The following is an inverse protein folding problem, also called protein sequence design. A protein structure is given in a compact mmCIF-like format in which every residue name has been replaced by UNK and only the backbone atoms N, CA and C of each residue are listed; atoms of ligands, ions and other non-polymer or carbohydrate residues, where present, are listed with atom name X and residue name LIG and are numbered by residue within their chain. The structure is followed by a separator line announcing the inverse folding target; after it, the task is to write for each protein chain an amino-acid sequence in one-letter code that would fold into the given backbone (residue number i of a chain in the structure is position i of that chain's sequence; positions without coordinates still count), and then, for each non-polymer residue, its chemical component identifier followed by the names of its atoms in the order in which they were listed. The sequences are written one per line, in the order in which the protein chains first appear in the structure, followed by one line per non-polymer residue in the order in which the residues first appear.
data_IF_473296946139
#
_entry.id   IF_473296946139
#
_cell.length_a   1.000
_cell.length_b   1.000
_cell.length_c   1.000
_cell.angle_alpha   90.00
_cell.angle_beta   90.00
_cell.angle_gamma   90.00
#
_symmetry.space_group_name_H-M   'P 1'
#
loop_
_entity.id
_entity.type
_entity.pdbx_description
1 polymer ?
#
# COMPACT_ATOMS: atom_id res chain seq x y z
N UNK A 1 36.78 -43.14 -58.90
CA UNK A 1 37.35 -41.71 -58.37
C UNK A 1 36.01 -40.02 -58.18
N UNK A 2 36.02 -40.30 -59.09
CA UNK A 2 34.72 -39.16 -59.60
C UNK A 2 33.38 -39.26 -59.06
N UNK A 3 32.79 -39.88 -58.83
CA UNK A 3 31.48 -39.92 -57.79
C UNK A 3 31.98 -39.86 -56.83
N UNK A 4 32.96 -40.04 -55.93
CA UNK A 4 33.39 -40.12 -54.39
C UNK A 4 33.33 -38.58 -54.30
N UNK A 5 34.11 -38.06 -55.13
CA UNK A 5 34.42 -36.62 -55.06
C UNK A 5 32.88 -35.51 -55.18
N UNK A 6 32.38 -36.31 -55.90
CA UNK A 6 30.90 -35.47 -56.02
C UNK A 6 29.54 -35.46 -55.01
N UNK A 7 29.97 -37.10 -54.23
CA UNK A 7 29.21 -37.07 -53.16
C UNK A 7 29.59 -35.96 -51.93
N UNK A 8 30.74 -36.37 -51.42
CA UNK A 8 31.51 -35.24 -50.71
C UNK A 8 31.25 -33.94 -50.55
N UNK A 9 31.26 -33.20 -52.50
CA UNK A 9 30.47 -32.09 -52.51
C UNK A 9 29.20 -31.37 -52.22
N UNK A 10 28.67 -32.30 -52.68
CA UNK A 10 26.96 -32.20 -52.66
C UNK A 10 26.69 -32.33 -50.89
N UNK A 11 27.28 -33.22 -50.04
CA UNK A 11 27.38 -33.38 -48.64
C UNK A 11 27.94 -32.31 -47.88
N UNK A 12 29.09 -31.70 -48.56
CA UNK A 12 29.47 -30.40 -48.02
C UNK A 12 28.54 -29.17 -48.15
N UNK A 13 27.70 -29.03 -49.37
CA UNK A 13 26.53 -27.99 -49.48
C UNK A 13 25.65 -28.41 -48.46
N UNK A 14 25.41 -29.47 -48.77
CA UNK A 14 24.43 -29.76 -47.66
C UNK A 14 24.18 -29.19 -45.87
N UNK A 15 25.90 -29.73 -45.77
CA UNK A 15 26.02 -29.49 -43.95
C UNK A 15 26.19 -28.23 -43.96
N UNK A 16 27.06 -27.19 -45.03
CA UNK A 16 27.52 -25.58 -44.92
C UNK A 16 26.02 -24.70 -45.11
N UNK A 17 25.71 -25.29 -46.09
CA UNK A 17 24.18 -24.24 -46.28
C UNK A 17 22.93 -24.72 -45.64
N UNK A 18 22.81 -26.05 -45.69
CA UNK A 18 21.21 -26.73 -45.41
C UNK A 18 21.03 -26.86 -43.64
N UNK A 19 22.50 -26.86 -42.93
CA UNK A 19 22.05 -27.09 -41.67
C UNK A 19 22.10 -25.45 -41.00
N UNK A 20 22.32 -24.24 -41.41
CA UNK A 20 22.51 -23.17 -41.20
C UNK A 20 20.74 -22.83 -41.71
N UNK A 21 20.37 -23.34 -42.78
CA UNK A 21 19.38 -22.67 -43.50
C UNK A 21 18.18 -23.67 -42.54
N UNK A 22 18.13 -24.91 -41.99
CA UNK A 22 16.90 -25.42 -40.84
C UNK A 22 16.95 -24.59 -40.05
N UNK A 23 18.18 -24.67 -39.11
CA UNK A 23 18.10 -23.78 -38.03
C UNK A 23 17.51 -22.07 -38.15
N UNK A 24 17.87 -21.73 -38.84
CA UNK A 24 16.93 -20.17 -38.73
C UNK A 24 15.71 -20.71 -39.16
N UNK A 25 15.46 -21.15 -39.80
CA UNK A 25 13.90 -21.17 -40.20
C UNK A 25 13.18 -22.14 -39.12
N UNK A 26 14.08 -22.55 -38.22
CA UNK A 26 13.51 -23.12 -37.10
C UNK A 26 12.78 -22.51 -35.93
N UNK A 27 14.16 -21.41 -35.85
CA UNK A 27 14.33 -20.10 -35.20
C UNK A 27 13.01 -18.62 -35.31
N UNK A 28 12.84 -18.78 -36.97
CA UNK A 28 11.70 -18.23 -37.53
C UNK A 28 10.48 -18.21 -37.18
N UNK A 29 9.98 -19.39 -37.34
CA UNK A 29 9.23 -20.14 -36.64
C UNK A 29 9.20 -20.24 -35.10
N UNK A 30 9.77 -20.35 -34.41
CA UNK A 30 9.23 -20.17 -33.14
C UNK A 30 9.29 -18.92 -32.57
N UNK A 31 9.90 -17.89 -33.13
CA UNK A 31 9.74 -16.42 -32.99
C UNK A 31 8.36 -15.82 -33.58
N UNK A 32 7.81 -16.06 -34.75
CA UNK A 32 6.14 -16.23 -35.11
C UNK A 32 5.61 -16.80 -33.87
N UNK A 33 5.55 -17.94 -33.49
CA UNK A 33 5.09 -18.18 -32.33
C UNK A 33 4.88 -16.78 -31.18
N UNK A 34 6.05 -16.97 -30.82
CA UNK A 34 6.41 -16.34 -29.53
C UNK A 34 5.55 -14.79 -30.04
N UNK A 35 5.44 -14.20 -31.17
CA UNK A 35 4.92 -13.28 -31.53
C UNK A 35 3.49 -13.02 -31.29
N UNK A 36 2.79 -14.37 -31.55
CA UNK A 36 1.21 -14.38 -31.57
C UNK A 36 0.96 -14.94 -29.79
N UNK A 37 2.20 -14.64 -28.80
CA UNK A 37 1.77 -14.60 -27.69
C UNK A 37 2.42 -13.71 -27.05
N UNK A 38 2.45 -12.66 -27.74
CA UNK A 38 2.59 -11.10 -27.24
C UNK A 38 4.08 -11.25 -27.04
N UNK A 39 4.76 -11.98 -27.33
CA UNK A 39 6.73 -12.34 -27.08
C UNK A 39 7.26 -11.95 -27.56
N UNK A 40 8.28 -10.37 -27.67
CA UNK A 40 9.04 -9.78 -28.45
C UNK A 40 10.18 -10.42 -28.77
N UNK A 41 10.90 -11.10 -29.54
CA UNK A 41 12.20 -11.51 -29.76
C UNK A 41 12.74 -10.79 -30.27
N UNK A 42 13.71 -9.89 -29.75
CA UNK A 42 14.52 -8.57 -30.58
C UNK A 42 16.36 -9.42 -31.40
N UNK A 43 15.98 -10.60 -30.98
CA UNK A 43 17.42 -11.50 -31.35
C UNK A 43 17.25 -12.84 -31.64
N UNK A 44 17.01 -13.77 -32.41
CA UNK A 44 16.78 -15.06 -32.89
C UNK A 44 17.81 -15.74 -31.97
N UNK A 45 19.08 -15.65 -32.15
CA UNK A 45 19.88 -16.33 -31.22
C UNK A 45 19.92 -16.46 -29.71
N UNK A 46 19.12 -15.70 -29.24
CA UNK A 46 18.19 -15.52 -27.64
C UNK A 46 17.12 -16.67 -27.74
N UNK A 47 16.64 -17.41 -28.27
CA UNK A 47 15.54 -18.52 -28.67
C UNK A 47 16.49 -19.73 -27.90
N UNK A 48 17.49 -20.21 -28.02
CA UNK A 48 18.52 -20.75 -28.41
C UNK A 48 19.12 -21.39 -27.02
N UNK A 49 19.26 -19.94 -26.27
CA UNK A 49 19.98 -19.74 -25.14
C UNK A 49 19.14 -19.87 -24.00
N UNK A 50 17.70 -19.48 -24.31
CA UNK A 50 16.65 -19.77 -23.20
C UNK A 50 15.81 -21.15 -22.95
N UNK A 51 16.27 -21.81 -24.50
CA UNK A 51 15.62 -23.30 -24.38
C UNK A 51 16.32 -23.71 -23.72
N UNK A 52 17.86 -23.73 -23.05
CA UNK A 52 18.40 -24.55 -22.31
C UNK A 52 18.91 -23.95 -21.16
N UNK A 53 18.07 -22.80 -20.87
CA UNK A 53 17.82 -22.68 -19.17
C UNK A 53 17.35 -22.83 -18.52
N UNK A 54 17.96 -23.75 -17.58
CA UNK A 54 17.62 -24.48 -16.30
C UNK A 54 17.11 -23.75 -15.33
N UNK A 55 17.72 -22.67 -15.45
CA UNK A 55 17.28 -21.62 -13.87
C UNK A 55 17.22 -19.69 -14.36
N UNK A 56 15.57 -19.46 -14.36
CA UNK A 56 15.05 -18.04 -14.38
C UNK A 56 14.83 -17.02 -13.28
N UNK A 57 15.88 -16.26 -13.04
CA UNK A 57 16.03 -15.22 -12.21
C UNK A 57 14.89 -14.14 -12.70
N UNK A 58 14.35 -13.67 -12.11
CA UNK A 58 13.09 -12.40 -12.27
C UNK A 58 13.45 -11.94 -11.30
N UNK A 59 12.58 -10.57 -11.21
CA UNK A 59 12.50 -9.57 -10.29
C UNK A 59 11.33 -9.66 -10.34
N UNK A 60 10.84 -9.21 -8.90
CA UNK A 60 9.12 -9.41 -9.04
C UNK A 60 8.82 -8.41 -9.19
N UNK A 61 9.12 -6.82 -8.93
CA UNK A 61 8.28 -5.59 -9.14
C UNK A 61 8.71 -5.24 -10.58
N UNK A 62 7.22 -5.31 -10.69
CA UNK A 62 6.71 -5.23 -12.43
C UNK A 62 7.20 -5.94 -13.58
N UNK A 63 7.63 -7.16 -13.08
CA UNK A 63 8.25 -8.16 -14.14
C UNK A 63 6.35 -9.36 -13.36
N UNK A 64 6.45 -9.73 -12.43
CA UNK A 64 5.50 -10.63 -11.73
C UNK A 64 4.05 -9.85 -11.03
N UNK A 65 4.65 -8.81 -11.15
CA UNK A 65 3.31 -7.39 -10.33
C UNK A 65 2.94 -6.79 -11.29
N UNK A 66 2.13 -6.13 -11.44
CA UNK A 66 1.82 -5.03 -12.27
C UNK A 66 2.06 -3.81 -11.66
N UNK A 67 3.02 -3.79 -10.31
CA UNK A 67 3.26 -2.71 -10.11
C UNK A 67 2.35 -1.60 -9.20
N UNK A 68 1.54 -1.82 -9.00
CA UNK A 68 -0.14 -1.27 -8.39
C UNK A 68 0.01 -1.65 -7.12
N UNK A 69 -0.39 -0.58 -6.41
CA UNK A 69 -0.80 -1.26 -4.60
C UNK A 69 -1.81 -0.63 -4.28
N UNK A 70 -2.72 -1.38 -3.81
CA UNK A 70 -4.00 -0.84 -3.55
C UNK A 70 -4.16 -0.60 -1.99
N UNK A 71 -5.32 -0.69 -1.17
CA UNK A 71 -5.34 -0.60 0.40
C UNK A 71 -6.27 -2.45 -0.25
N UNK A 72 -6.49 -3.30 0.92
CA UNK A 72 -6.76 -4.40 0.86
C UNK A 72 -7.02 -4.47 2.07
N UNK A 73 -6.43 -4.37 3.10
CA UNK A 73 -7.27 -4.65 4.17
C UNK A 73 -6.67 -3.18 5.47
N UNK A 74 -7.60 -3.57 6.67
CA UNK A 74 -6.84 -2.30 7.51
C UNK A 74 -7.68 -2.17 8.64
N UNK A 75 -7.03 -1.58 9.84
CA UNK A 75 -7.94 -1.18 11.14
C UNK A 75 -8.19 0.09 10.94
N UNK A 76 -9.17 0.60 11.64
CA UNK A 76 -9.35 1.76 12.35
C UNK A 76 -9.45 1.11 14.11
N UNK A 77 -8.18 2.08 14.96
CA UNK A 77 -8.34 1.79 16.26
C UNK A 77 -7.91 0.38 16.36
N UNK A 78 -8.64 -0.17 17.67
CA UNK A 78 -7.86 -1.71 17.48
C UNK A 78 -9.01 -2.42 17.56
N UNK A 79 -10.41 -2.38 17.24
CA UNK A 79 -11.12 -3.54 17.72
C UNK A 79 -11.79 -3.27 15.71
N UNK A 80 -12.07 -2.23 15.38
CA UNK A 80 -12.26 -2.18 13.66
C UNK A 80 -11.79 -2.82 12.71
N UNK A 81 -12.01 -3.56 12.28
CA UNK A 81 -11.46 -4.47 11.11
C UNK A 81 -11.78 -4.35 9.78
N UNK A 82 -11.19 -3.96 8.86
CA UNK A 82 -11.51 -3.98 7.27
C UNK A 82 -11.10 -4.87 6.51
N UNK A 83 -11.70 -5.35 5.15
CA UNK A 83 -11.18 -5.64 4.50
C UNK A 83 -11.65 -5.81 3.36
N UNK A 84 -10.96 -5.81 1.91
CA UNK A 84 -11.42 -5.78 0.41
C UNK A 84 -12.53 -7.30 -0.31
N UNK A 85 -13.66 -7.16 -0.38
CA UNK A 85 -14.49 -8.43 -0.45
C UNK A 85 -14.39 -8.85 0.93
N UNK A 86 -14.94 -8.97 1.85
CA UNK A 86 -15.32 -9.45 3.21
C UNK A 86 -15.21 -11.03 3.15
N UNK A 87 -16.36 -11.54 1.98
CA UNK A 87 -16.60 -12.94 1.72
C UNK A 87 -15.32 -13.92 1.04
N UNK A 88 -14.85 -13.22 0.69
CA UNK A 88 -13.50 -13.87 -0.18
C UNK A 88 -12.35 -13.75 0.45
N UNK A 89 -12.41 -12.72 1.83
CA UNK A 89 -11.07 -12.57 2.41
C UNK A 89 -11.14 -12.62 3.67
N UNK A 90 -12.06 -13.21 4.23
CA UNK A 90 -12.59 -13.29 5.66
C UNK A 90 -11.24 -13.43 6.49
N UNK A 91 -9.97 -14.31 5.90
CA UNK A 91 -8.88 -14.39 6.72
C UNK A 91 -8.08 -13.22 7.21
N UNK A 92 -8.47 -12.46 6.34
CA UNK A 92 -7.65 -11.16 6.76
C UNK A 92 -7.48 -10.33 7.49
N UNK A 93 -8.61 -10.39 8.32
CA UNK A 93 -9.36 -9.70 9.39
C UNK A 93 -8.75 -10.54 10.51
N UNK A 94 -8.79 -11.07 10.65
CA UNK A 94 -9.14 -12.71 12.36
C UNK A 94 -10.02 -12.12 13.36
N UNK A 95 -11.30 -10.87 12.60
CA UNK A 95 -11.82 -10.79 13.89
C UNK A 95 -12.79 -11.28 14.00
N UNK A 96 -13.55 -12.11 13.18
CA UNK A 96 -14.59 -13.20 13.50
C UNK A 96 -14.20 -14.14 12.89
N UNK A 97 -12.78 -14.98 12.96
CA UNK A 97 -12.26 -16.64 13.15
C UNK A 97 -12.67 -17.13 14.40
N UNK A 98 -14.06 -18.14 14.19
CA UNK A 98 -14.07 -19.04 15.09
C UNK A 98 -12.55 -20.16 14.72
N UNK A 99 -11.83 -19.80 15.60
CA UNK A 99 -10.32 -20.53 15.36
C UNK A 99 -11.03 -21.48 16.20
N UNK A 100 -10.51 -22.86 15.53
CA UNK A 100 -10.26 -24.14 16.27
C UNK A 100 -9.42 -24.25 17.47
N UNK A 101 -9.76 -24.74 18.39
CA UNK A 101 -9.05 -24.94 20.15
C UNK A 101 -7.93 -25.27 19.82
N UNK A 102 -7.37 -26.32 18.78
CA UNK A 102 -5.72 -25.95 18.43
C UNK A 102 -5.25 -24.98 18.13
N UNK A 103 -5.67 -24.17 16.71
CA UNK A 103 -5.14 -23.16 16.32
C UNK A 103 -4.96 -21.43 17.47
N UNK A 104 -5.83 -21.40 18.37
CA UNK A 104 -6.30 -20.67 19.48
C UNK A 104 -5.10 -20.87 20.40
N UNK A 105 -4.45 -21.99 20.44
CA UNK A 105 -3.19 -22.60 21.47
C UNK A 105 -2.12 -21.94 20.97
N UNK A 106 -1.70 -21.84 19.24
CA UNK A 106 -0.46 -21.11 18.93
C UNK A 106 -0.64 -20.17 18.68
N UNK A 107 -1.54 -19.26 17.97
CA UNK A 107 -1.83 -18.13 17.95
C UNK A 107 -1.73 -17.16 18.91
N UNK A 108 -2.32 -17.62 20.49
CA UNK A 108 -1.82 -16.85 21.39
C UNK A 108 -3.00 -15.14 21.50
N UNK A 109 -3.95 -15.30 19.99
CA UNK A 109 -5.03 -14.27 20.12
C UNK A 109 -6.67 -14.78 21.01
N UNK A 110 -6.64 -13.60 21.79
CA UNK A 110 -7.89 -13.47 22.22
C UNK A 110 -8.53 -12.92 21.80
N UNK A 111 -9.59 -12.99 21.18
CA UNK A 111 -10.65 -12.66 20.56
C UNK A 111 -11.06 -11.16 21.45
N UNK A 112 -11.25 -9.77 21.33
CA UNK A 112 -11.70 -9.04 22.59
C UNK A 112 -13.49 -9.17 21.52
N UNK A 113 -14.18 -9.13 22.73
CA UNK A 113 -15.86 -8.90 22.62
C UNK A 113 -16.50 -7.94 21.46
N UNK A 114 -15.34 -6.81 21.45
CA UNK A 114 -15.25 -5.29 20.51
C UNK A 114 -15.34 -6.03 19.65
N UNK A 115 -14.42 -6.62 19.15
CA UNK A 115 -13.68 -7.05 17.63
C UNK A 115 -14.64 -7.21 16.40
N UNK A 116 -14.98 -6.80 15.19
CA UNK A 116 -15.30 -7.13 14.84
C UNK A 116 -14.54 -6.60 13.15
N UNK A 117 -15.34 -7.34 12.35
CA UNK A 117 -14.91 -7.03 10.70
C UNK A 117 -16.12 -6.53 9.62
N UNK A 118 -15.79 -5.75 9.00
CA UNK A 118 -16.35 -4.72 8.21
C UNK A 118 -16.11 -5.18 6.48
N UNK A 119 -16.81 -5.54 5.61
CA UNK A 119 -16.41 -4.90 3.92
C UNK A 119 -15.76 -3.71 3.74
N UNK A 120 -14.80 -3.24 2.96
CA UNK A 120 -14.44 -1.71 2.74
C UNK A 120 -15.57 -0.90 2.54
N UNK A 121 -16.71 -1.28 1.15
CA UNK A 121 -17.30 -1.03 0.35
C UNK A 121 -18.67 -0.38 1.99
N UNK A 122 -18.37 -0.73 2.82
CA UNK A 122 -19.51 -0.45 4.44
C UNK A 122 -18.68 0.34 5.30
N UNK A 123 -17.64 0.29 4.93
CA UNK A 123 -16.88 1.58 5.95
C UNK A 123 -17.38 2.80 6.62
N UNK A 124 -18.12 3.23 5.64
CA UNK A 124 -18.35 4.78 5.99
C UNK A 124 -19.97 4.72 6.63
N UNK A 125 -20.20 3.22 7.00
CA UNK A 125 -21.36 3.01 8.18
C UNK A 125 -20.76 2.95 9.56
N UNK A 126 -19.99 2.76 10.09
CA UNK A 126 -18.99 2.87 10.88
C UNK A 126 -18.57 3.40 11.59
N UNK A 127 -18.00 4.72 10.20
CA UNK A 127 -16.90 6.32 10.39
C UNK A 127 -18.08 7.12 11.16
N UNK A 128 -18.30 8.13 12.19
CA UNK A 128 -18.53 9.36 12.41
C UNK A 128 -17.91 10.01 11.18
N UNK A 129 -19.12 10.82 10.98
CA UNK A 129 -18.26 12.41 9.76
C UNK A 129 -17.51 12.99 10.34
N UNK A 130 -16.76 13.33 10.90
CA UNK A 130 -15.07 14.00 12.00
C UNK A 130 -14.32 13.06 11.48
N UNK A 131 -14.65 11.18 11.69
CA UNK A 131 -13.84 10.69 11.74
C UNK A 131 -13.02 10.29 10.25
N UNK A 132 -14.10 10.41 9.11
CA UNK A 132 -13.90 10.36 7.94
C UNK A 132 -13.15 10.99 7.16
N UNK A 133 -13.78 12.59 7.96
CA UNK A 133 -13.03 13.74 7.19
C UNK A 133 -11.61 14.14 7.80
N UNK A 134 -11.39 13.43 9.26
CA UNK A 134 -10.17 13.79 9.49
C UNK A 134 -9.24 12.45 8.90
N UNK A 135 -9.44 11.34 8.12
CA UNK A 135 -8.78 10.48 7.86
C UNK A 135 -8.82 10.66 6.19
N UNK A 136 -9.57 11.51 5.82
CA UNK A 136 -9.87 12.09 4.34
C UNK A 136 -8.71 13.36 4.33
N UNK A 137 -8.42 14.15 4.91
CA UNK A 137 -7.17 15.19 5.36
C UNK A 137 -6.47 14.58 5.92
N UNK A 138 -5.78 13.55 6.44
CA UNK A 138 -4.72 12.43 6.90
C UNK A 138 -3.99 12.28 5.31
N UNK A 139 -5.36 11.74 4.55
CA UNK A 139 -4.59 10.99 3.40
C UNK A 139 -4.63 12.16 2.15
N UNK A 140 -5.21 13.12 2.19
CA UNK A 140 -5.33 13.94 0.89
C UNK A 140 -3.84 14.46 0.92
N UNK A 141 -4.28 15.82 1.96
CA UNK A 141 -3.80 16.78 2.34
C UNK A 141 -1.61 16.70 2.56
N UNK A 142 -1.98 15.11 3.59
CA UNK A 142 -0.47 14.98 3.94
C UNK A 142 -0.12 14.18 2.70
N UNK A 143 0.16 14.47 1.28
CA UNK A 143 0.35 13.75 0.38
C UNK A 143 1.07 14.52 -1.04
N UNK A 144 2.00 14.06 -1.14
CA UNK A 144 2.62 14.92 -2.55
C UNK A 144 1.85 14.83 -4.07
N UNK A 145 1.26 13.14 -4.62
CA UNK A 145 0.61 12.84 -5.36
C UNK A 145 -0.40 13.63 -6.28
N UNK A 146 -0.56 13.57 -7.24
CA UNK A 146 -1.23 14.57 -8.03
C UNK A 146 -2.13 13.69 -9.08
N UNK A 147 -3.28 14.22 -9.73
CA UNK A 147 -4.05 13.78 -10.83
C UNK A 147 -3.07 13.63 -11.82
N UNK A 148 -3.14 12.93 -12.82
CA UNK A 148 -2.59 13.40 -14.48
C UNK A 148 -3.46 12.71 -15.37
N UNK A 149 -3.37 12.95 -16.32
CA UNK A 149 -4.06 12.35 -17.68
C UNK A 149 -2.76 11.25 -17.89
N UNK A 150 -3.07 9.79 -18.24
CA UNK A 150 -2.37 8.88 -18.66
C UNK A 150 -2.23 8.92 -19.98
N UNK A 151 -0.90 9.19 -20.66
CA UNK A 151 -0.68 9.30 -22.12
C UNK A 151 -0.89 8.45 -23.15
N UNK A 152 -1.48 7.30 -22.54
CA UNK A 152 -2.00 6.05 -23.75
C UNK A 152 -3.12 6.18 -23.18
N UNK A 153 -3.80 6.00 -22.37
CA UNK A 153 -5.44 5.90 -22.46
C UNK A 153 -5.95 7.47 -22.30
N UNK A 154 -5.53 8.23 -21.71
CA UNK A 154 -6.40 9.53 -21.23
C UNK A 154 -7.24 9.44 -20.48
N UNK A 155 -6.88 8.41 -19.49
CA UNK A 155 -8.07 8.18 -18.31
C UNK A 155 -6.76 8.92 -16.65
N UNK A 156 -7.71 9.83 -16.11
CA UNK A 156 -7.11 11.07 -15.22
C UNK A 156 -6.59 9.59 -14.03
N UNK A 157 -5.38 9.70 -13.63
CA UNK A 157 -5.10 8.55 -12.79
C UNK A 157 -3.81 9.23 -11.79
N UNK A 158 -3.83 8.83 -10.75
CA UNK A 158 -2.74 9.87 -9.45
C UNK A 158 -1.30 8.96 -9.79
N UNK A 159 -0.64 10.41 -9.77
CA UNK A 159 1.13 9.78 -10.21
C UNK A 159 1.45 10.63 -8.73
N UNK A 160 2.74 9.85 -8.30
CA UNK A 160 3.46 10.10 -6.95
C UNK A 160 3.78 8.56 -6.67
N UNK A 161 3.72 8.86 -5.22
CA UNK A 161 4.02 7.77 -4.41
C UNK A 161 3.47 6.72 -4.65
N UNK A 162 3.87 5.14 -4.49
CA UNK A 162 2.78 4.04 -4.73
C UNK A 162 1.82 3.78 -3.38
N UNK A 163 2.31 4.22 -2.67
CA UNK A 163 1.65 4.33 -1.21
C UNK A 163 0.49 5.07 -1.43
N UNK A 164 1.15 6.63 -1.43
CA UNK A 164 0.05 7.60 -1.55
C UNK A 164 -1.01 7.39 -3.19
N UNK A 165 -0.42 6.97 -4.14
CA UNK A 165 -1.98 6.67 -4.73
C UNK A 165 -2.26 5.75 -4.45
N UNK A 166 -2.40 4.54 -3.66
CA UNK A 166 -3.12 3.60 -3.14
C UNK A 166 -4.21 4.45 -1.74
N UNK A 167 -3.37 5.63 -0.88
CA UNK A 167 -4.64 5.63 -0.37
C UNK A 167 -5.47 6.58 -1.03
N UNK A 168 -4.65 7.67 -1.73
CA UNK A 168 -5.79 8.63 -2.96
C UNK A 168 -7.01 7.57 -3.40
N UNK A 169 -6.64 6.60 -4.09
CA UNK A 169 -7.72 5.48 -4.45
C UNK A 169 -8.53 4.59 -3.64
N UNK A 170 -8.12 4.16 -2.44
CA UNK A 170 -8.76 4.13 -1.59
C UNK A 170 -9.66 5.41 -1.24
N UNK A 171 -9.81 6.51 -1.05
CA UNK A 171 -10.52 8.00 -0.87
C UNK A 171 -11.18 7.87 -1.74
N UNK A 172 -10.47 7.62 -3.08
CA UNK A 172 -11.91 7.81 -4.20
C UNK A 172 -12.92 6.72 -4.26
N UNK A 173 -12.57 5.43 -4.07
CA UNK A 173 -13.47 3.93 -3.74
C UNK A 173 -14.38 4.91 -3.29
N UNK A 174 -14.03 5.16 -1.83
CA UNK A 174 -15.41 5.61 -0.78
C UNK A 174 -16.37 6.03 -0.92
N UNK A 175 -16.08 7.30 -1.99
CA UNK A 175 -16.50 7.91 -2.27
C UNK A 175 -16.08 9.50 -1.20
N UNK A 176 -15.39 9.49 -0.79
CA UNK A 176 -15.09 10.56 0.02
C UNK A 176 -14.39 12.13 -0.70
N UNK A 177 -14.64 12.96 0.25
CA UNK A 177 -14.25 14.39 -0.20
C UNK A 177 -13.41 14.43 -1.28
N UNK A 178 -13.51 14.84 -2.69
CA UNK A 178 -12.23 15.55 -3.80
C UNK A 178 -10.93 16.04 -2.92
N UNK A 179 -10.13 15.37 -3.36
CA UNK A 179 -8.44 15.35 -2.34
C UNK A 179 -8.40 17.19 -3.02
N UNK A 180 -8.72 17.60 -4.45
CA UNK A 180 -7.72 19.54 -4.46
C UNK A 180 -8.57 19.79 -3.81
N UNK A 181 -10.25 19.63 -3.52
CA UNK A 181 -10.75 20.86 -2.22
C UNK A 181 -10.22 20.54 -1.66
N UNK A 182 -10.21 19.47 -0.73
CA UNK A 182 -9.52 19.13 0.99
C UNK A 182 -7.86 20.08 0.46
N UNK A 183 -7.30 20.08 0.19
CA UNK A 183 -5.73 20.29 -0.09
C UNK A 183 -5.56 22.10 -0.29
N UNK A 184 -6.55 22.74 -1.41
CA UNK A 184 -7.51 24.13 -1.64
C UNK A 184 -7.88 24.59 -0.50
N UNK A 185 -8.56 24.17 0.96
CA UNK A 185 -9.23 24.38 1.72
C UNK A 185 -7.74 24.27 3.04
N UNK A 186 -7.04 23.74 2.52
CA UNK A 186 -6.20 23.28 4.12
C UNK A 186 -4.91 24.88 4.31
N UNK A 187 -5.00 24.83 5.44
CA UNK A 187 -3.92 26.35 5.17
C UNK A 187 -2.59 25.13 5.78
N UNK A 188 -1.53 24.93 5.14
CA UNK A 188 -0.53 24.08 5.65
C UNK A 188 0.56 25.17 6.14
N UNK A 189 0.68 25.15 7.54
CA UNK A 189 1.63 25.46 8.25
C UNK A 189 3.73 24.81 7.98
N UNK A 190 3.16 23.58 7.85
CA UNK A 190 4.95 23.38 7.29
C UNK A 190 4.22 22.00 6.95
N UNK A 191 5.66 21.80 6.00
CA UNK A 191 5.63 19.89 5.27
C UNK A 191 7.26 19.39 5.69
N UNK A 192 6.79 18.01 6.67
CA UNK A 192 7.71 16.83 6.91
C UNK A 192 8.00 16.15 5.87
N UNK A 193 9.02 16.23 4.82
CA UNK A 193 9.14 15.21 3.54
C UNK A 193 9.41 14.16 4.53
N UNK A 194 9.11 12.63 3.01
CA UNK A 194 9.42 11.07 3.94
C UNK A 194 10.95 11.70 3.75
N UNK A 195 11.33 10.68 5.33
CA UNK A 195 12.94 10.40 5.08
C UNK A 195 12.59 8.39 5.18
N UNK A 196 13.59 7.93 4.58
CA UNK A 196 14.31 6.44 4.66
C UNK A 196 14.48 6.15 6.51
N UNK A 197 14.99 7.16 6.78
CA UNK A 197 15.39 6.87 8.22
C UNK A 197 14.49 6.98 9.59
N UNK A 198 13.38 7.91 9.29
CA UNK A 198 11.86 8.41 9.83
C UNK A 198 11.19 7.34 9.57
N UNK A 199 11.28 6.81 8.17
CA UNK A 199 9.86 6.10 7.58
C UNK A 199 8.75 6.22 7.78
N UNK A 200 8.88 7.73 7.70
CA UNK A 200 7.46 8.51 7.72
C UNK A 200 7.50 9.83 7.06
N UNK A 201 6.39 10.66 6.92
CA UNK A 201 5.87 11.85 6.39
C UNK A 201 4.88 12.60 7.45
N UNK A 202 5.28 13.89 7.28
CA UNK A 202 3.86 14.70 7.98
C UNK A 202 3.24 15.69 7.15
N UNK A 203 2.35 16.18 7.65
CA UNK A 203 1.83 18.15 7.18
C UNK A 203 1.69 18.61 8.47
N UNK A 204 1.69 19.97 8.72
CA UNK A 204 0.74 20.57 9.49
C UNK A 204 0.25 21.58 9.09
N UNK A 205 -1.51 21.57 9.52
CA UNK A 205 -2.20 22.24 8.74
C UNK A 205 -2.75 23.30 9.92
N UNK A 206 -3.16 24.54 9.87
CA UNK A 206 -4.26 25.01 11.15
C UNK A 206 -5.78 24.94 10.42
N UNK A 207 -6.08 24.71 11.50
CA UNK A 207 -7.44 24.59 11.93
C UNK A 207 -8.17 25.70 12.08
N UNK A 208 -10.04 25.80 11.89
CA UNK A 208 -10.42 26.89 11.75
C UNK A 208 -10.68 27.18 12.99
N UNK A 209 -10.79 26.72 14.15
CA UNK A 209 -10.59 27.10 15.79
C UNK A 209 -9.29 27.67 15.81
N UNK A 210 -8.12 27.89 15.08
CA UNK A 210 -6.90 28.29 15.10
C UNK A 210 -5.88 27.70 15.63
N UNK A 211 -6.32 26.11 16.43
CA UNK A 211 -5.08 25.16 16.51
C UNK A 211 -4.64 24.60 15.24
N UNK A 212 -3.69 24.15 15.55
CA UNK A 212 -2.52 23.54 14.77
C UNK A 212 -2.64 22.02 14.78
N UNK A 213 -3.03 21.21 13.42
CA UNK A 213 -3.05 19.75 13.78
C UNK A 213 -2.26 19.01 13.02
N UNK A 214 -0.99 18.54 13.02
CA UNK A 214 0.08 17.66 12.75
C UNK A 214 -0.99 16.02 12.03
N UNK A 215 -0.54 15.67 11.09
CA UNK A 215 -1.05 14.59 10.12
C UNK A 215 0.46 13.90 10.10
N UNK A 216 0.62 12.86 10.44
CA UNK A 216 1.60 11.70 10.06
C UNK A 216 1.31 10.92 9.57
N UNK A 217 2.03 9.99 8.40
CA UNK A 217 1.92 8.54 7.98
C UNK A 217 3.10 8.07 7.58
N UNK A 218 3.35 6.70 8.01
CA UNK A 218 4.36 6.30 7.89
C UNK A 218 4.85 4.92 8.39
N UNK A 219 5.45 4.15 8.29
CA UNK A 219 5.91 2.39 8.93
C UNK A 219 4.84 2.44 10.51
N UNK A 220 3.81 1.65 10.48
CA UNK A 220 3.21 0.87 11.64
C UNK A 220 3.85 0.94 12.85
N UNK A 221 5.33 0.10 12.84
CA UNK A 221 6.01 -0.45 13.84
C UNK A 221 6.71 0.51 14.50
N UNK A 222 6.71 1.86 13.15
CA UNK A 222 7.36 3.05 14.05
C UNK A 222 6.64 3.82 15.04
N UNK A 223 5.47 3.87 13.73
CA UNK A 223 4.65 5.27 14.37
C UNK A 223 3.19 5.07 15.65
N UNK A 224 3.13 3.61 16.04
CA UNK A 224 2.77 2.87 16.64
C UNK A 224 3.37 3.23 18.28
N UNK A 225 4.42 3.03 18.21
CA UNK A 225 5.26 3.20 19.45
C UNK A 225 5.29 4.58 20.03
N UNK A 226 4.67 5.38 19.13
CA UNK A 226 4.62 6.42 19.45
C UNK A 226 3.50 7.53 19.75
N UNK A 227 2.58 6.54 20.00
CA UNK A 227 1.04 6.62 19.73
C UNK A 227 0.68 6.33 21.25
N UNK A 228 -0.13 7.35 21.95
CA UNK A 228 -0.73 7.35 23.29
C UNK A 228 -2.29 6.94 23.71
N UNK A 229 -2.82 7.26 22.14
CA UNK A 229 -4.20 7.35 21.73
C UNK A 229 -4.26 6.24 20.91
N UNK A 230 -5.83 5.71 20.76
CA UNK A 230 -6.08 4.87 19.96
C UNK A 230 -7.71 5.47 19.27
N UNK A 231 -7.93 5.46 18.17
CA UNK A 231 -9.35 5.74 17.80
C UNK A 231 -10.51 4.95 18.13
N UNK A 232 -11.43 5.18 18.83
CA UNK A 232 -12.70 4.10 19.35
C UNK A 232 -13.78 4.38 18.45
N UNK A 233 -13.90 2.79 17.47
CA UNK A 233 -15.20 2.54 16.66
C UNK A 233 -16.05 1.68 17.25
N UNK A 234 -17.09 2.19 17.66
CA UNK A 234 -17.78 0.69 17.69
C UNK A 234 -18.87 0.33 15.99
N UNK A 235 -19.38 -0.98 16.46
CA UNK A 235 -20.56 -1.71 15.29
C UNK A 235 -21.35 -0.21 14.29
N UNK A 236 -22.14 0.49 15.82
CA UNK A 236 -23.13 0.99 15.44
C UNK A 236 -22.80 2.52 15.79
N UNK A 237 -21.20 3.10 15.46
CA UNK A 237 -20.80 4.23 15.48
C UNK A 237 -21.32 6.04 14.63
N UNK A 238 -21.38 4.97 13.33
CA UNK A 238 -21.90 6.27 12.15
C UNK A 238 -23.47 6.20 12.47
N UNK A 239 -24.55 5.75 12.97
CA UNK A 239 -25.47 5.72 12.67
C UNK A 239 -26.29 6.98 13.81
N UNK A 240 -25.30 7.28 14.93
CA UNK A 240 -25.82 8.09 15.83
C UNK A 240 -24.85 8.91 16.49
N UNK A 241 -24.29 9.67 15.77
CA UNK A 241 -23.31 10.73 16.04
C UNK A 241 -23.51 12.05 15.41
N UNK A 242 -23.89 12.98 15.55
CA UNK A 242 -23.83 14.71 15.19
C UNK A 242 -22.63 14.56 14.36
N UNK A 243 -22.83 15.99 13.81
CA UNK A 243 -21.57 16.40 13.22
C UNK A 243 -20.74 16.95 14.15
N UNK A 244 -21.31 17.69 15.58
CA UNK A 244 -20.46 18.51 16.94
C UNK A 244 -19.47 17.30 17.80
N UNK A 245 -19.58 16.36 17.67
CA UNK A 245 -18.89 15.11 18.55
C UNK A 245 -17.67 15.03 18.20
N UNK A 246 -16.68 14.86 18.94
CA UNK A 246 -15.38 14.85 18.74
C UNK A 246 -15.39 13.47 18.84
N UNK A 247 -14.25 13.06 17.55
CA UNK A 247 -13.56 11.66 17.51
C UNK A 247 -13.38 11.04 18.74
N UNK A 248 -13.83 9.73 19.32
CA UNK A 248 -13.82 9.71 20.13
C UNK A 248 -12.49 8.86 20.77
N UNK A 249 -11.63 8.61 21.31
CA UNK A 249 -10.03 8.08 21.39
C UNK A 249 -9.85 7.43 22.70
N UNK A 250 -9.25 6.51 23.08
CA UNK A 250 -8.91 5.36 24.71
C UNK A 250 -6.94 5.58 24.42
N UNK A 251 -6.75 5.60 25.80
CA UNK A 251 -5.39 5.44 25.80
C UNK A 251 -5.03 4.56 25.69
N UNK A 252 -3.87 4.48 25.00
CA UNK A 252 -3.14 2.87 24.30
C UNK A 252 -2.61 2.36 26.07
N UNK A 253 -2.81 1.57 26.31
CA UNK A 253 -2.87 0.60 27.66
C UNK A 253 -1.82 -0.65 26.81
N UNK A 254 -0.90 -1.27 27.89
CA UNK A 254 -0.16 -2.39 27.49
C UNK A 254 -0.87 -3.53 26.88
N UNK A 255 -2.07 -3.87 26.97
CA UNK A 255 -2.88 -4.84 26.28
C UNK A 255 -2.88 -3.99 25.37
N UNK A 256 -3.82 -3.20 24.62
CA UNK A 256 -3.82 -2.51 23.55
C UNK A 256 -2.52 -2.05 22.47
N UNK A 257 -1.55 -1.97 22.96
CA UNK A 257 -0.16 -1.62 22.47
C UNK A 257 -0.18 -3.45 21.61
N UNK A 258 0.09 -4.31 22.74
CA UNK A 258 -0.03 -5.72 22.45
C UNK A 258 -0.78 -6.18 21.27
N UNK A 259 -2.28 -5.69 21.59
CA UNK A 259 -3.48 -5.84 20.39
C UNK A 259 -2.75 -4.82 18.70
N UNK A 260 -1.71 -4.19 18.91
CA UNK A 260 -1.65 -3.41 17.50
C UNK A 260 -0.48 -4.04 16.92
N UNK A 261 0.72 -4.50 17.82
CA UNK A 261 1.89 -4.97 17.65
C UNK A 261 1.21 -6.04 17.26
N UNK A 262 0.62 -7.08 17.35
CA UNK A 262 0.05 -8.65 16.78
C UNK A 262 -0.69 -8.69 15.25
N UNK A 263 -2.00 -7.38 15.47
CA UNK A 263 -2.40 -6.87 14.17
C UNK A 263 -1.46 -6.15 12.91
N UNK A 264 -0.22 -5.85 13.40
CA UNK A 264 1.03 -5.47 12.58
C UNK A 264 1.34 -6.86 11.88
N UNK A 265 2.09 -7.27 13.22
CA UNK A 265 2.61 -8.59 12.77
C UNK A 265 1.69 -9.99 11.82
N UNK A 266 0.48 -9.73 11.87
CA UNK A 266 -0.56 -10.30 11.22
C UNK A 266 -0.83 -10.11 9.85
N UNK A 267 -0.83 -8.61 10.12
CA UNK A 267 -1.25 -8.31 7.96
C UNK A 267 0.66 -8.46 7.74
N UNK A 268 1.88 -8.26 8.51
CA UNK A 268 2.84 -8.97 7.85
C UNK A 268 3.04 -10.03 7.45
N UNK A 269 2.59 -11.10 8.07
CA UNK A 269 2.78 -12.40 7.74
C UNK A 269 1.95 -12.88 6.42
N UNK A 270 1.02 -12.35 6.34
CA UNK A 270 0.49 -11.71 4.79
C UNK A 270 0.76 -11.28 4.12
N UNK A 271 2.08 -11.00 3.70
CA UNK A 271 2.78 -10.25 2.74
C UNK A 271 2.31 -9.17 2.46
N UNK A 272 1.80 -7.92 3.69
CA UNK A 272 1.34 -7.08 3.11
C UNK A 272 1.86 -5.13 3.68
N UNK A 273 2.36 -4.97 3.43
CA UNK A 273 2.85 -3.84 3.86
C UNK A 273 1.89 -2.73 4.60
N UNK A 274 2.05 -2.43 5.81
CA UNK A 274 1.30 -1.84 6.80
C UNK A 274 1.93 -0.21 6.77
N UNK A 275 1.04 0.47 7.03
CA UNK A 275 1.51 1.90 7.14
C UNK A 275 0.13 2.43 8.65
N UNK A 276 0.71 3.29 8.87
CA UNK A 276 0.40 3.78 9.83
C UNK A 276 -0.14 5.38 9.56
N UNK A 277 -1.40 6.20 10.12
CA UNK A 277 -1.81 7.05 9.80
C UNK A 277 -1.92 8.08 11.16
N UNK A 278 -1.39 9.23 11.64
CA UNK A 278 -1.37 9.54 12.99
C UNK A 278 -1.73 10.95 12.88
N UNK A 279 -2.18 11.50 14.30
CA UNK A 279 -2.54 13.35 13.94
C UNK A 279 -2.67 13.26 15.58
N UNK A 280 -1.88 14.54 15.59
CA UNK A 280 -1.66 15.27 17.37
C UNK A 280 -2.11 16.87 16.57
N UNK A 281 -2.75 17.20 17.75
CA UNK A 281 -3.57 18.60 17.93
C UNK A 281 -2.19 19.80 18.87
N UNK A 282 -2.33 20.55 18.46
CA UNK A 282 -1.33 22.14 19.41
C UNK A 282 -2.01 22.73 19.51
N UNK A 283 -2.23 23.58 20.57
CA UNK A 283 -2.79 24.71 20.63
C UNK A 283 -1.88 25.74 19.99
N UNK A 284 -0.60 26.17 19.84
CA UNK A 284 0.09 26.82 18.31
C UNK A 284 0.88 26.44 17.88
N UNK A 285 1.37 26.94 16.69
CA UNK A 285 2.73 26.22 16.15
C UNK A 285 3.69 27.11 15.59
N UNK A 286 4.76 27.68 15.89
CA UNK A 286 5.15 26.21 16.32
C UNK A 286 5.15 25.93 18.18
N UNK A 287 5.35 24.79 18.03
CA UNK A 287 5.20 24.20 19.65
C UNK A 287 6.26 25.05 20.81
N UNK A 288 5.87 25.85 22.08
CA UNK A 288 7.16 25.96 22.68
C UNK A 288 8.24 24.95 22.79
N UNK A 289 7.81 23.94 23.15
CA UNK A 289 8.43 22.60 23.78
C UNK A 289 9.31 21.91 22.48
N UNK A 290 9.24 22.54 21.63
CA UNK A 290 10.18 21.82 20.18
C UNK A 290 10.80 22.39 19.90
N UNK A 291 12.20 21.84 19.97
CA UNK A 291 13.26 22.50 19.48
C UNK A 291 13.29 21.81 18.28
N UNK A 292 13.46 23.02 17.41
CA UNK A 292 13.61 23.29 15.93
C UNK A 292 15.12 23.07 15.76
N UNK A 293 14.95 21.73 15.09
CA UNK A 293 16.61 22.14 14.40
C UNK A 293 17.02 22.83 13.44
N UNK A 294 18.24 23.20 12.95
CA UNK A 294 18.63 24.17 12.16
C UNK A 294 17.94 23.60 10.46
N UNK A 295 17.80 22.52 10.04
CA UNK A 295 17.38 22.32 9.27
C UNK A 295 15.68 21.73 8.98
N UNK A 296 15.21 22.25 9.79
CA UNK A 296 13.73 22.21 9.97
C UNK A 296 13.00 21.04 10.42
N UNK A 297 13.96 20.32 10.69
CA UNK A 297 13.37 19.42 11.19
C UNK A 297 12.89 19.25 12.59
N UNK A 298 11.39 19.22 12.60
CA UNK A 298 10.61 19.12 13.87
C UNK A 298 10.89 17.57 14.44
N UNK A 299 11.88 17.47 15.91
CA UNK A 299 12.02 16.47 16.01
C UNK A 299 10.66 16.06 17.24
N UNK A 300 10.13 14.88 16.04
CA UNK A 300 8.81 14.15 16.31
C UNK A 300 9.22 13.06 17.71
N UNK A 301 10.21 13.73 18.50
CA UNK A 301 10.56 12.17 19.46
C UNK A 301 10.13 12.11 20.60
N UNK A 302 9.18 13.68 21.56
CA UNK A 302 9.00 13.86 22.58
C UNK A 302 7.17 13.72 22.91
N UNK A 303 6.26 13.36 22.16
CA UNK A 303 5.05 13.45 22.56
C UNK A 303 4.05 12.86 21.29
N UNK A 304 2.83 12.26 22.34
CA UNK A 304 2.27 11.07 21.86
C UNK A 304 0.97 11.53 20.46
N UNK A 305 1.25 10.83 19.88
CA UNK A 305 0.03 10.52 18.78
C UNK A 305 -1.07 10.15 18.98
N UNK A 306 -2.48 10.40 18.20
CA UNK A 306 -3.23 9.45 18.19
C UNK A 306 -3.21 8.83 16.95
N UNK A 307 -3.72 7.48 16.83
CA UNK A 307 -3.59 6.82 15.61
C UNK A 307 -4.85 6.35 15.08
N UNK A 308 -4.71 6.32 13.68
CA UNK A 308 -5.90 5.83 12.40
C UNK A 308 -4.36 4.88 12.02
N UNK A 309 -5.00 3.60 12.49
CA UNK A 309 -4.58 2.27 11.47
C UNK A 309 -5.31 1.65 9.96
#
# INVERSE_FOLDING_TARGET
MERVSLIRFVLNIFANIGLPLAVTLALAFATKRMTREKLLVRVLGSCETMANASVICTDKTGTLTQNVMTVVAGSIGIHAKFVRKLDDNQARTNADEELSNDAVKLAGTRKHPNDFSIDQTNLNTVMSPQLRDLFNASITVNSTAFEDADPETGEVVFVGSRTETALLNFAKELGWSDYKKMREAAIVLHMIPFSSERKAMGVVVRLTDGRARLYLKGASEILSKKCTHHVVVGRDAGEHRGYDEEVATAKIGESASDNISRTIIFYANQTLRTIALCYRDFESWPPYDVETSPENEVCLATRPLGMLM
#
